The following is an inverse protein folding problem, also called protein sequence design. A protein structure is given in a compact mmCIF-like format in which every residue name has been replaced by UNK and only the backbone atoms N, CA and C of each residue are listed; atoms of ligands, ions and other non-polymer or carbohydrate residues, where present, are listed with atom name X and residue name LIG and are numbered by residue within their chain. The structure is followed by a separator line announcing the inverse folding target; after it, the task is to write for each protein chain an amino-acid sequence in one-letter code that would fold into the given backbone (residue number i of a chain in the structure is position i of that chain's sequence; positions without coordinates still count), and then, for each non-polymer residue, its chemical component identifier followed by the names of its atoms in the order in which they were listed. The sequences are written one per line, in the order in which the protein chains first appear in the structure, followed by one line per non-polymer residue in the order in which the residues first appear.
data_IF_595695150388
#
_entry.id   IF_595695150388
#
_cell.length_a   1.000
_cell.length_b   1.000
_cell.length_c   1.000
_cell.angle_alpha   90.00
_cell.angle_beta   90.00
_cell.angle_gamma   90.00
#
_symmetry.space_group_name_H-M   'P 1'
#
loop_
_entity.id
_entity.type
_entity.pdbx_description
1 polymer ?
#
# COMPACT_ATOMS: atom_id res chain seq x y z
N UNK A 1 -10.87 23.93 -0.08
CA UNK A 1 -11.19 22.55 -1.39
C UNK A 1 -12.69 22.10 -1.77
N UNK A 2 -13.08 21.76 -2.33
CA UNK A 2 -14.80 21.44 -2.76
C UNK A 2 -14.75 19.93 -2.59
N UNK A 3 -15.75 19.47 -2.00
CA UNK A 3 -15.61 17.81 -1.56
C UNK A 3 -15.33 16.93 -2.74
N UNK A 4 -15.72 17.52 -4.07
CA UNK A 4 -15.24 16.37 -5.23
C UNK A 4 -13.82 16.99 -5.16
N UNK A 5 -13.09 18.10 -5.27
CA UNK A 5 -11.97 18.19 -5.56
C UNK A 5 -10.94 17.03 -4.35
N UNK A 6 -11.54 16.74 -3.23
CA UNK A 6 -10.78 16.49 -2.05
C UNK A 6 -10.75 14.55 -2.30
N UNK A 7 -11.82 14.11 -3.29
CA UNK A 7 -12.22 12.83 -3.20
C UNK A 7 -10.94 12.80 -4.43
N UNK A 8 -11.36 13.66 -5.16
CA UNK A 8 -10.37 13.08 -6.76
C UNK A 8 -8.62 13.57 -6.12
N UNK A 9 -8.39 13.97 -5.06
CA UNK A 9 -7.37 13.96 -4.45
C UNK A 9 -6.22 12.77 -3.38
N UNK A 10 -7.85 12.65 -2.66
CA UNK A 10 -7.66 11.03 -2.19
C UNK A 10 -7.43 9.71 -2.91
N UNK A 11 -8.04 9.74 -4.09
CA UNK A 11 -8.21 8.46 -5.00
C UNK A 11 -6.77 8.36 -5.70
N UNK A 12 -6.29 9.74 -6.43
CA UNK A 12 -5.37 9.87 -7.50
C UNK A 12 -3.52 9.76 -6.24
N UNK A 13 -3.78 10.14 -4.82
CA UNK A 13 -2.77 9.66 -4.03
C UNK A 13 -2.43 8.29 -3.95
N UNK A 14 -3.90 7.40 -3.56
CA UNK A 14 -3.83 5.72 -3.38
C UNK A 14 -3.07 5.36 -4.50
N UNK A 15 -3.85 5.98 -5.93
CA UNK A 15 -3.50 4.94 -6.80
C UNK A 15 -1.59 5.77 -7.17
N UNK A 16 -1.35 6.80 -6.64
CA UNK A 16 0.16 6.89 -7.05
C UNK A 16 1.11 6.16 -5.80
N UNK A 17 0.68 5.89 -4.62
CA UNK A 17 1.11 4.90 -3.47
C UNK A 17 1.15 2.90 -4.08
N UNK A 18 0.13 3.16 -4.76
CA UNK A 18 -0.24 1.30 -5.61
C UNK A 18 1.32 1.71 -6.70
N UNK A 19 1.33 2.91 -7.29
CA UNK A 19 2.35 2.79 -8.75
C UNK A 19 3.88 2.62 -7.93
N UNK A 20 4.13 3.68 -6.77
CA UNK A 20 5.49 3.35 -5.99
C UNK A 20 4.92 1.81 -5.63
N UNK A 21 4.63 1.02 -4.92
CA UNK A 21 4.50 0.14 -4.06
C UNK A 21 5.32 -1.17 -4.82
N UNK A 22 4.44 -1.05 -6.59
CA UNK A 22 4.95 -1.67 -7.17
C UNK A 22 6.30 -1.77 -7.90
N UNK A 23 5.78 -0.53 -8.01
CA UNK A 23 7.54 -0.14 -8.96
C UNK A 23 8.80 -0.41 -7.95
N UNK A 24 8.52 -0.19 -6.85
CA UNK A 24 9.98 -0.55 -5.89
C UNK A 24 10.07 -2.08 -5.46
N UNK A 25 9.02 -2.66 -5.40
CA UNK A 25 8.39 -3.96 -4.90
C UNK A 25 9.56 -5.05 -6.17
N UNK A 26 8.89 -4.63 -7.17
CA UNK A 26 9.41 -5.44 -8.42
C UNK A 26 10.89 -5.31 -8.97
N UNK A 27 11.51 -3.88 -8.88
CA UNK A 27 12.73 -3.67 -9.05
C UNK A 27 13.54 -4.02 -8.40
N UNK A 28 13.30 -3.62 -7.19
CA UNK A 28 14.56 -3.57 -5.40
C UNK A 28 14.30 -4.88 -4.63
N UNK A 29 13.11 -5.24 -4.89
CA UNK A 29 12.97 -6.76 -4.03
C UNK A 29 12.79 -7.86 -4.56
N UNK A 30 12.01 -8.30 -5.81
CA UNK A 30 11.44 -9.36 -6.49
C UNK A 30 12.20 -9.80 -7.44
N UNK A 31 12.60 -9.10 -8.16
CA UNK A 31 13.74 -9.21 -8.94
C UNK A 31 14.98 -9.93 -8.86
N UNK A 32 15.77 -8.73 -7.61
CA UNK A 32 17.00 -9.08 -7.21
C UNK A 32 16.84 -10.70 -5.96
N UNK A 33 15.59 -11.23 -5.40
CA UNK A 33 15.23 -12.10 -4.50
C UNK A 33 15.16 -13.41 -5.47
N UNK A 34 14.77 -13.30 -6.64
CA UNK A 34 14.29 -14.10 -7.75
C UNK A 34 15.74 -14.69 -8.58
N UNK A 35 16.61 -13.37 -8.75
CA UNK A 35 18.42 -13.99 -8.78
C UNK A 35 18.73 -14.51 -7.64
N UNK A 36 19.42 -14.34 -6.40
CA UNK A 36 19.28 -14.39 -5.38
C UNK A 36 19.28 -16.26 -4.81
N UNK A 37 18.14 -16.42 -5.33
CA UNK A 37 17.47 -17.80 -5.03
C UNK A 37 17.28 -18.54 -6.45
N UNK A 38 17.77 -18.50 -7.55
CA UNK A 38 18.23 -18.90 -8.80
C UNK A 38 16.70 -19.70 -9.76
N UNK A 39 15.77 -18.42 -9.14
CA UNK A 39 14.24 -18.88 -9.77
C UNK A 39 14.11 -18.18 -11.00
N UNK A 40 14.97 -16.53 -11.61
CA UNK A 40 14.97 -15.79 -12.00
C UNK A 40 15.36 -16.68 -14.56
N UNK A 41 14.24 -17.40 -14.22
CA UNK A 41 14.74 -18.29 -15.71
C UNK A 41 14.51 -17.38 -16.39
N UNK A 42 13.73 -16.34 -16.74
CA UNK A 42 13.46 -15.19 -18.15
C UNK A 42 14.19 -14.40 -17.92
N UNK A 43 15.35 -14.16 -16.95
CA UNK A 43 16.28 -12.90 -16.72
C UNK A 43 16.01 -11.74 -16.48
N UNK A 44 14.73 -11.60 -16.02
CA UNK A 44 14.31 -10.08 -15.49
C UNK A 44 15.28 -9.23 -15.39
N UNK A 45 15.81 -8.06 -15.69
CA UNK A 45 16.89 -6.63 -14.93
C UNK A 45 15.71 -6.06 -14.16
N UNK A 46 16.06 -5.54 -13.02
CA UNK A 46 15.88 -4.26 -12.57
C UNK A 46 15.88 -3.56 -13.44
N UNK A 47 14.63 -2.29 -13.47
CA UNK A 47 14.57 -1.09 -14.24
C UNK A 47 14.64 -0.21 -13.22
N UNK A 48 15.12 0.94 -12.91
CA UNK A 48 15.75 1.82 -11.89
C UNK A 48 14.79 3.18 -12.29
N UNK A 49 14.49 3.01 -13.90
CA UNK A 49 13.64 4.06 -14.65
C UNK A 49 11.65 3.85 -13.93
N UNK A 50 11.48 3.12 -13.67
CA UNK A 50 10.42 2.29 -13.17
C UNK A 50 10.11 2.56 -11.60
N UNK A 51 11.00 2.68 -11.01
CA UNK A 51 11.64 3.14 -9.88
C UNK A 51 11.47 4.30 -9.80
N UNK A 52 11.77 5.80 -10.36
CA UNK A 52 12.51 6.79 -10.38
C UNK A 52 10.81 7.33 -10.45
N UNK A 53 9.66 7.01 -11.58
CA UNK A 53 7.99 6.79 -11.98
C UNK A 53 7.93 6.93 -11.04
N UNK A 54 8.06 5.51 -10.26
CA UNK A 54 7.33 5.55 -8.85
C UNK A 54 7.59 6.90 -7.90
N UNK A 55 8.39 6.84 -7.36
CA UNK A 55 8.97 8.05 -6.99
C UNK A 55 8.18 9.57 -7.52
N UNK A 56 8.04 9.49 -8.35
CA UNK A 56 7.69 11.15 -8.98
C UNK A 56 6.23 10.93 -8.94
N UNK A 57 5.48 10.13 -9.09
CA UNK A 57 4.17 9.83 -8.84
C UNK A 57 3.77 9.71 -7.31
N UNK A 58 4.65 9.58 -6.36
CA UNK A 58 4.28 9.05 -4.63
C UNK A 58 3.92 10.50 -4.42
N UNK A 59 5.22 11.32 -4.54
CA UNK A 59 5.69 12.73 -4.27
C UNK A 59 4.49 13.61 -4.18
N UNK A 60 4.04 13.35 -5.91
CA UNK A 60 3.06 14.24 -6.52
C UNK A 60 1.53 13.89 -5.59
N UNK A 61 1.03 12.51 -5.14
CA UNK A 61 0.45 12.18 -4.68
C UNK A 61 0.14 12.56 -3.14
N UNK A 62 1.34 13.10 -2.73
CA UNK A 62 1.43 13.16 -1.40
C UNK A 62 1.29 15.37 -1.53
N UNK A 63 1.43 15.46 -2.49
CA UNK A 63 1.21 17.01 -2.52
C UNK A 63 -0.22 17.42 -2.86
N UNK A 64 -0.73 16.57 -3.70
CA UNK A 64 -2.38 16.79 -3.83
C UNK A 64 -3.17 16.66 -2.63
N UNK A 65 -2.50 15.60 -1.64
CA UNK A 65 -3.05 15.58 -0.13
C UNK A 65 -3.11 16.76 0.62
N UNK A 66 -1.67 17.52 0.68
CA UNK A 66 -1.45 18.79 1.30
C UNK A 66 -1.60 19.56 0.83
N UNK A 67 -1.25 20.15 -0.46
CA UNK A 67 -1.43 21.77 -0.93
C UNK A 67 -2.13 21.16 -2.39
N UNK A 68 -3.08 21.24 -2.14
CA UNK A 68 -4.13 20.93 -3.54
C UNK A 68 -4.39 22.37 -4.04
N UNK A 69 -3.48 22.64 -5.45
CA UNK A 69 -3.58 23.62 -6.38
C UNK A 69 -4.11 23.28 -7.92
N UNK A 70 -5.14 23.68 -7.72
CA UNK A 70 -5.33 23.22 -9.27
C UNK A 70 -4.51 23.80 -10.57
N UNK A 71 -4.21 24.83 -10.55
CA UNK A 71 -3.49 25.29 -11.56
C UNK A 71 -2.08 24.27 -11.44
N UNK A 72 -1.49 23.66 -10.83
CA UNK A 72 -0.37 23.15 -10.72
C UNK A 72 -0.98 21.54 -11.07
N UNK A 73 -2.25 21.04 -10.83
CA UNK A 73 -2.80 19.87 -11.02
C UNK A 73 -3.15 19.41 -12.50
N UNK A 74 -3.34 20.76 -13.15
CA UNK A 74 -3.39 20.59 -14.64
C UNK A 74 -2.15 20.43 -15.14
N UNK A 75 -0.94 21.05 -14.99
CA UNK A 75 0.52 21.92 -15.47
C UNK A 75 1.02 20.96 -15.06
N UNK A 76 0.71 19.47 -14.26
CA UNK A 76 1.94 18.53 -13.87
C UNK A 76 1.33 17.52 -15.20
N UNK A 77 2.79 17.23 -16.05
CA UNK A 77 2.68 15.99 -16.94
C UNK A 77 2.15 15.24 -16.41
N UNK A 78 1.29 14.35 -17.32
CA UNK A 78 0.44 13.50 -17.23
C UNK A 78 1.05 12.01 -16.40
N UNK A 79 0.66 12.12 -14.97
CA UNK A 79 1.03 10.93 -14.01
C UNK A 79 1.19 9.48 -14.86
N UNK A 80 0.17 9.40 -15.80
CA UNK A 80 0.41 8.13 -16.39
C UNK A 80 0.12 8.91 -18.08
N UNK A 81 1.43 8.27 -18.38
CA UNK A 81 1.61 7.77 -20.00
C UNK A 81 1.96 5.74 -19.58
N UNK A 82 0.37 5.00 -19.66
CA UNK A 82 0.18 3.86 -19.43
C UNK A 82 1.04 3.24 -20.58
N UNK A 83 1.37 3.93 -21.79
CA UNK A 83 2.31 3.28 -23.24
C UNK A 83 3.51 3.12 -22.76
N UNK A 84 4.35 3.84 -21.71
CA UNK A 84 5.70 3.99 -21.00
C UNK A 84 5.68 3.21 -20.33
N UNK A 85 4.86 2.99 -19.60
CA UNK A 85 5.34 1.97 -18.14
C UNK A 85 3.90 1.09 -18.11
N UNK A 86 3.97 0.46 -19.21
CA UNK A 86 2.61 -0.43 -19.01
C UNK A 86 2.77 -1.34 -18.05
N UNK A 87 3.79 -2.16 -17.69
CA UNK A 87 3.83 -3.59 -16.83
C UNK A 87 3.77 -2.74 -15.35
N UNK A 88 3.75 -1.87 -15.00
CA UNK A 88 3.58 -1.23 -13.78
C UNK A 88 2.71 -0.35 -13.87
N UNK A 89 1.93 0.40 -14.59
CA UNK A 89 0.91 0.64 -14.55
C UNK A 89 -0.49 -0.22 -14.54
N UNK A 90 -0.31 -0.96 -15.62
CA UNK A 90 -1.00 -2.69 -15.11
C UNK A 90 -1.08 -3.04 -13.78
N UNK A 91 -0.28 -3.65 -13.39
CA UNK A 91 -0.21 -3.73 -11.54
C UNK A 91 -1.09 -2.87 -10.82
N UNK A 92 -0.14 -1.77 -10.83
CA UNK A 92 -0.52 -0.95 -10.55
C UNK A 92 -2.60 -0.56 -10.01
N UNK A 93 -2.83 -0.88 -11.89
CA UNK A 93 -4.40 -0.61 -11.46
C UNK A 93 -5.24 -1.57 -11.26
N UNK A 94 -4.38 -2.69 -11.08
CA UNK A 94 -4.76 -4.10 -10.24
C UNK A 94 -5.19 -3.59 -9.09
N UNK A 95 -4.13 -3.51 -8.05
CA UNK A 95 -4.19 -3.43 -7.42
C UNK A 95 -4.57 -2.36 -6.31
N UNK A 96 -4.60 -0.90 -7.45
CA UNK A 96 -5.74 -0.15 -6.41
C UNK A 96 -7.14 -0.43 -6.94
N UNK A 97 -7.72 -1.42 -7.73
CA UNK A 97 -9.35 -1.99 -8.15
C UNK A 97 -9.20 -2.47 -6.33
N UNK A 98 -8.44 -3.16 -6.29
CA UNK A 98 -8.34 -3.94 -4.97
C UNK A 98 -8.68 -3.79 -3.71
N UNK A 99 -7.56 -2.60 -3.69
CA UNK A 99 -7.67 -1.62 -2.66
C UNK A 99 -8.86 -1.04 -2.42
N UNK A 100 -9.41 -0.18 -3.41
CA UNK A 100 -10.67 0.45 -3.01
C UNK A 100 -11.98 -0.18 -3.00
N UNK A 101 -11.63 -1.65 -3.87
CA UNK A 101 -13.05 -2.84 -3.29
C UNK A 101 -12.67 -2.84 -1.67
N UNK A 102 -11.64 -3.27 -1.11
CA UNK A 102 -11.20 -3.39 0.35
C UNK A 102 -11.66 -1.97 1.29
N UNK A 103 -11.76 -0.61 1.10
CA UNK A 103 -12.12 -0.02 1.48
C UNK A 103 -13.55 0.42 2.02
N UNK A 104 -13.94 -0.13 0.27
CA UNK A 104 -15.68 -0.43 0.19
C UNK A 104 -16.20 -0.99 1.42
N UNK A 105 -15.84 -2.21 1.38
CA UNK A 105 -16.08 -3.73 1.90
C UNK A 105 -15.94 -3.02 3.63
N UNK A 106 -14.77 -2.32 3.91
CA UNK A 106 -14.78 -1.71 5.44
C UNK A 106 -15.46 -1.06 5.39
N UNK A 107 -15.60 0.18 4.82
CA UNK A 107 -16.56 0.86 4.88
C UNK A 107 -18.97 0.18 5.29
N UNK A 108 -18.96 -0.53 4.20
CA UNK A 108 -20.03 -1.45 4.17
C UNK A 108 -19.96 -2.42 5.59
N UNK A 109 -18.95 -2.54 6.07
CA UNK A 109 -18.53 -3.77 7.71
C UNK A 109 -19.16 -2.28 8.81
N UNK A 110 -18.97 -1.37 8.79
CA UNK A 110 -19.39 -0.64 9.65
C UNK A 110 -20.50 -0.42 9.57
N UNK A 111 -21.18 -0.01 8.72
CA UNK A 111 -22.97 0.26 8.61
C UNK A 111 -23.30 -1.34 8.69
N UNK A 112 -22.99 -3.03 8.45
CA UNK A 112 -23.82 -4.01 8.72
C UNK A 112 -23.18 -4.11 9.97
N UNK A 113 -22.56 -3.87 10.63
CA UNK A 113 -22.36 -4.09 12.34
C UNK A 113 -22.73 -3.21 13.02
N UNK A 114 -23.63 -1.98 12.43
CA UNK A 114 -24.07 -1.27 13.49
C UNK A 114 -23.20 -0.09 14.30
N UNK A 115 -21.87 0.14 13.60
CA UNK A 115 -21.02 0.61 14.17
C UNK A 115 -21.54 2.81 13.85
N UNK A 116 -22.41 3.10 12.89
CA UNK A 116 -23.01 4.17 12.73
C UNK A 116 -24.43 4.98 13.51
N UNK A 117 -24.55 3.88 14.51
CA UNK A 117 -26.22 3.92 14.83
C UNK A 117 -26.02 4.01 16.28
N UNK A 118 -24.56 4.05 17.04
CA UNK A 118 -24.77 4.33 18.71
C UNK A 118 -23.12 5.69 18.73
N UNK A 119 -23.85 6.26 19.52
CA UNK A 119 -22.62 7.23 20.40
C UNK A 119 -21.06 6.44 21.13
N UNK A 120 -20.07 6.79 20.20
CA UNK A 120 -18.52 6.40 20.02
C UNK A 120 -18.23 6.56 21.31
N UNK A 121 -17.50 6.24 22.12
CA UNK A 121 -16.63 6.38 22.75
C UNK A 121 -15.10 5.80 22.30
N UNK A 122 -13.78 6.11 22.66
CA UNK A 122 -12.67 6.15 22.01
C UNK A 122 -12.36 4.50 21.69
N UNK A 123 -12.42 3.72 23.07
CA UNK A 123 -12.03 2.27 23.05
C UNK A 123 -13.15 1.80 22.54
N UNK A 124 -13.92 1.77 22.16
CA UNK A 124 -15.20 1.72 21.20
C UNK A 124 -15.11 1.68 19.57
N UNK A 125 -14.38 3.11 19.29
CA UNK A 125 -14.07 3.37 18.23
C UNK A 125 -12.69 2.22 17.50
N UNK A 126 -11.82 2.27 18.30
CA UNK A 126 -10.33 1.66 18.43
C UNK A 126 -11.04 -0.26 17.86
N UNK A 127 -12.24 -0.85 18.56
CA UNK A 127 -12.68 -2.52 18.21
C UNK A 127 -13.42 -2.03 16.78
N UNK A 128 -13.98 -1.48 16.65
CA UNK A 128 -15.37 -0.90 15.73
C UNK A 128 -14.49 -0.72 14.60
N UNK A 129 -13.15 -0.45 14.56
CA UNK A 129 -12.17 -0.32 12.97
C UNK A 129 -11.64 -1.53 13.08
N UNK A 130 -11.19 -2.34 13.96
CA UNK A 130 -10.77 -3.78 13.62
C UNK A 130 -11.79 -4.75 13.46
N UNK A 131 -12.96 -4.90 14.06
CA UNK A 131 -13.96 -5.30 13.63
C UNK A 131 -14.79 -5.26 11.93
N UNK A 132 -14.39 -4.56 11.59
CA UNK A 132 -14.55 -3.50 10.05
C UNK A 132 -13.26 -4.19 9.06
N UNK A 133 -12.27 -3.65 9.52
CA UNK A 133 -11.18 -4.63 9.21
C UNK A 133 -11.22 -6.09 8.80
N UNK A 134 -11.85 -6.82 10.19
CA UNK A 134 -11.46 -8.25 9.97
C UNK A 134 -12.53 -8.90 9.31
N UNK A 135 -14.36 -7.98 9.07
CA UNK A 135 -15.68 -8.41 8.08
C UNK A 135 -14.96 -8.15 7.05
N UNK A 136 -14.05 -6.90 6.44
CA UNK A 136 -13.60 -6.63 5.14
C UNK A 136 -12.26 -7.73 4.40
N UNK A 137 -11.51 -8.39 5.26
CA UNK A 137 -10.85 -9.48 5.09
C UNK A 137 -11.46 -10.61 5.05
N UNK A 138 -12.55 -10.64 5.80
CA UNK A 138 -13.39 -11.97 5.80
C UNK A 138 -13.87 -12.08 3.93
N UNK A 139 -14.76 -10.77 3.56
CA UNK A 139 -15.40 -11.04 2.09
C UNK A 139 -14.52 -11.11 1.46
N UNK A 140 -13.07 -10.69 1.38
CA UNK A 140 -12.12 -11.00 0.70
C UNK A 140 -11.56 -12.59 0.49
N UNK A 141 -11.09 -12.99 1.75
CA UNK A 141 -10.79 -13.89 1.52
C UNK A 141 -11.37 -15.39 0.99
N UNK A 142 -12.49 -15.36 1.17
CA UNK A 142 -12.67 -16.38 -0.33
C UNK A 142 -12.35 -16.27 -1.50
N UNK A 143 -11.90 -15.42 -2.16
CA UNK A 143 -11.11 -15.17 -3.29
C UNK A 143 -9.70 -15.93 -3.23
N UNK A 144 -9.15 -15.35 -2.03
CA UNK A 144 -7.29 -15.87 -1.90
C UNK A 144 -7.42 -16.98 -2.43
N UNK A 145 -7.46 -18.21 -3.01
CA UNK A 145 -7.41 -19.25 -3.73
C UNK A 145 -7.70 -18.62 -5.17
N UNK A 146 -8.01 -17.36 -5.56
CA UNK A 146 -8.36 -17.38 -7.06
C UNK A 146 -6.71 -16.64 -7.12
N UNK A 147 -6.93 -16.88 -9.12
CA UNK A 147 -5.97 -15.97 -9.38
C UNK A 147 -5.52 -15.18 -9.27
N UNK A 148 -6.92 -14.24 -8.42
CA UNK A 148 -6.66 -12.51 -7.98
C UNK A 148 -5.87 -12.50 -6.56
N UNK A 149 -6.11 -13.59 -5.78
CA UNK A 149 -6.04 -13.62 -4.21
C UNK A 149 -4.49 -12.86 -3.92
N UNK A 150 -3.43 -13.00 -4.99
CA UNK A 150 -1.97 -12.52 -3.99
C UNK A 150 -2.67 -10.51 -4.68
N UNK A 151 -3.31 -10.43 -5.80
CA UNK A 151 -3.80 -8.96 -6.20
C UNK A 151 -4.43 -8.26 -4.83
N UNK A 152 -5.75 -9.31 -4.55
CA UNK A 152 -6.26 -8.87 -3.45
C UNK A 152 -5.14 -8.11 -2.00
N UNK A 153 -4.79 -9.12 -1.77
CA UNK A 153 -3.94 -9.30 -0.72
C UNK A 153 -2.68 -8.30 -0.54
N UNK A 154 -2.46 -7.46 -1.79
CA UNK A 154 -1.52 -6.24 -2.14
C UNK A 154 -2.72 -4.81 -2.12
N UNK A 155 -3.89 -5.51 -2.21
CA UNK A 155 -4.68 -3.93 -2.29
C UNK A 155 -5.08 -3.78 -1.08
N UNK A 156 -5.35 -4.93 0.20
CA UNK A 156 -5.34 -4.28 1.51
C UNK A 156 -4.15 -3.88 1.93
N UNK A 157 -2.87 -4.12 1.63
CA UNK A 157 -1.78 -4.21 1.92
C UNK A 157 -1.11 -2.49 1.79
N UNK A 158 -1.52 -2.46 0.67
CA UNK A 158 -1.40 -0.98 -0.08
C UNK A 158 -2.40 -0.34 0.47
N UNK A 159 -3.91 -0.60 0.92
CA UNK A 159 -4.62 0.45 1.76
C UNK A 159 -4.28 1.29 2.93
N UNK A 160 -3.94 -0.01 3.37
CA UNK A 160 -3.20 0.40 5.05
C UNK A 160 -1.77 0.76 5.04
N UNK A 161 -1.10 0.88 4.08
CA UNK A 161 0.52 1.53 3.52
C UNK A 161 -0.17 3.13 3.25
N UNK A 162 -1.44 3.23 2.40
CA UNK A 162 -2.16 4.59 2.02
C UNK A 162 -2.05 5.33 3.17
N UNK A 163 -2.74 4.59 4.21
CA UNK A 163 -3.18 5.33 5.17
C UNK A 163 -1.78 5.87 6.47
N UNK A 164 -1.39 5.10 6.56
CA UNK A 164 0.11 5.33 7.16
C UNK A 164 0.57 6.34 6.51
N UNK A 165 1.49 6.39 5.10
CA UNK A 165 1.68 7.39 4.26
C UNK A 165 1.06 8.69 3.98
N UNK A 166 0.05 8.73 4.42
CA UNK A 166 -0.84 10.29 4.06
C UNK A 166 -0.81 10.49 5.05
N UNK A 167 -1.28 9.87 6.36
CA UNK A 167 -1.15 10.59 7.84
C UNK A 167 -0.22 11.58 7.93
N UNK A 168 -0.33 12.45 9.29
CA UNK A 168 0.46 13.20 9.53
C UNK A 168 1.26 12.48 10.08
N UNK A 169 2.95 13.07 10.48
CA UNK A 169 3.69 12.86 11.32
C UNK A 169 4.14 11.54 12.24
N UNK A 170 2.85 10.74 12.27
CA UNK A 170 2.50 9.99 13.34
C UNK A 170 2.30 8.72 13.22
N UNK A 171 2.58 7.49 13.18
CA UNK A 171 2.21 6.34 13.64
C UNK A 171 0.72 6.06 14.38
N UNK A 172 0.18 6.94 15.01
CA UNK A 172 -0.58 6.93 16.23
C UNK A 172 -2.10 7.04 15.18
N UNK A 173 -2.92 6.42 14.87
CA UNK A 173 -4.75 6.55 15.29
C UNK A 173 -5.09 7.90 15.11
N UNK A 174 -4.76 8.70 16.39
CA UNK A 174 -5.10 9.81 16.80
C UNK A 174 -6.45 9.35 18.19
N UNK A 175 -6.18 8.04 18.20
CA UNK A 175 -7.24 7.85 19.57
C UNK A 175 -8.59 7.28 18.59
N UNK A 176 -8.41 7.78 17.55
CA UNK A 176 -10.26 7.09 16.94
C UNK A 176 -9.71 5.53 16.01
N UNK A 177 -8.91 5.63 15.79
CA UNK A 177 -7.96 4.31 15.00
C UNK A 177 -7.58 4.07 15.37
N UNK A 178 -6.97 2.41 15.49
CA UNK A 178 -5.88 1.87 16.20
C UNK A 178 -4.86 2.56 15.62
N UNK A 179 -3.61 2.06 16.05
CA UNK A 179 -2.14 2.21 15.40
C UNK A 179 -1.60 1.53 14.06
N UNK A 180 -1.20 2.37 12.83
CA UNK A 180 -1.32 1.50 11.67
C UNK A 180 -0.46 0.66 11.57
N UNK A 181 0.57 0.36 12.51
CA UNK A 181 1.82 -1.10 12.88
C UNK A 181 0.49 -2.22 13.68
N UNK A 182 -0.41 -1.69 14.46
CA UNK A 182 -1.11 -2.65 14.76
C UNK A 182 -2.21 -3.34 14.14
N UNK A 183 -2.67 -2.37 12.97
CA UNK A 183 -3.61 -3.01 11.87
C UNK A 183 -2.86 -3.52 10.68
N UNK A 184 -1.65 -3.36 10.32
CA UNK A 184 -0.84 -4.32 9.68
C UNK A 184 -0.29 -5.48 10.39
N UNK A 185 -0.12 -5.59 11.64
CA UNK A 185 0.19 -7.09 12.26
C UNK A 185 -0.94 -7.84 12.74
N UNK A 186 -2.09 -7.15 12.34
CA UNK A 186 -3.55 -7.66 12.60
C UNK A 186 -3.58 -8.68 11.43
N UNK A 187 -3.75 -7.80 10.12
CA UNK A 187 -3.76 -7.81 8.40
C UNK A 187 -2.74 -8.92 8.20
N UNK A 188 -1.72 -9.55 8.82
CA UNK A 188 -0.37 -10.22 8.97
C UNK A 188 -0.49 -11.46 9.10
N UNK A 189 -1.49 -11.54 10.12
CA UNK A 189 -1.74 -12.51 11.69
C UNK A 189 -2.84 -13.51 10.80
N UNK A 190 -3.76 -12.99 10.19
CA UNK A 190 -5.43 -13.22 9.62
C UNK A 190 -4.59 -13.77 8.15
N UNK A 191 -3.71 -13.46 7.73
CA UNK A 191 -3.24 -13.59 6.43
C UNK A 191 -2.71 -15.40 6.29
N UNK A 192 -1.94 -15.53 7.34
CA UNK A 192 -1.19 -17.02 7.34
C UNK A 192 -0.18 -17.10 6.49
N UNK A 193 0.51 -16.15 6.32
CA UNK A 193 1.30 -15.98 5.02
C UNK A 193 2.55 -17.25 5.55
N UNK A 194 3.23 -17.84 4.08
CA UNK A 194 3.86 -18.38 4.35
C UNK A 194 5.54 -17.72 4.07
N UNK A 195 6.33 -18.00 5.02
CA UNK A 195 8.00 -17.09 4.75
C UNK A 195 8.16 -16.54 2.96
N UNK A 196 8.05 -17.41 2.33
CA UNK A 196 8.47 -17.00 0.83
C UNK A 196 6.93 -15.93 -0.54
N UNK A 197 5.70 -15.78 1.18
CA UNK A 197 4.97 -15.06 0.15
C UNK A 197 5.39 -13.46 -0.17
N UNK A 198 4.89 -13.58 -1.51
CA UNK A 198 5.49 -11.80 -2.06
C UNK A 198 5.21 -10.93 -1.27
N UNK A 199 3.61 -11.55 -0.35
CA UNK A 199 3.23 -9.58 0.41
C UNK A 199 4.35 -9.62 1.50
N UNK A 200 4.82 -10.30 2.19
CA UNK A 200 6.05 -9.98 3.04
C UNK A 200 7.24 -8.96 1.92
N UNK A 201 7.75 -9.05 1.44
CA UNK A 201 8.45 -8.33 0.97
C UNK A 201 7.89 -6.79 0.66
N UNK A 202 6.28 -7.19 -0.33
CA UNK A 202 5.12 -5.64 -0.49
C UNK A 202 5.01 -4.77 1.23
N UNK A 203 4.96 -5.31 2.19
CA UNK A 203 5.00 -5.08 3.17
C UNK A 203 5.62 -4.35 3.44
N UNK A 204 7.22 -4.59 3.69
CA UNK A 204 8.70 -4.46 4.24
C UNK A 204 8.93 -3.31 3.13
N UNK A 205 8.31 -2.91 1.89
CA UNK A 205 8.81 -1.59 1.43
C UNK A 205 7.63 -0.48 1.80
N UNK A 206 5.74 -1.12 1.72
CA UNK A 206 5.43 0.01 2.42
C UNK A 206 6.28 0.15 3.74
N UNK A 207 6.53 -0.12 4.64
CA UNK A 207 6.97 0.28 5.80
C UNK A 207 8.06 1.17 5.99
N UNK A 208 9.26 0.22 4.96
CA UNK A 208 10.49 1.63 5.01
C UNK A 208 10.15 2.76 4.07
N UNK A 209 9.15 2.75 3.28
CA UNK A 209 8.72 4.21 2.99
C UNK A 209 8.52 4.95 3.81
N UNK A 210 7.43 4.39 4.84
CA UNK A 210 7.04 5.31 5.83
C UNK A 210 8.29 5.72 6.51
N UNK A 211 8.75 4.80 6.93
CA UNK A 211 10.64 5.75 7.26
C UNK A 211 11.63 6.80 6.70
N UNK A 212 11.48 6.80 5.23
CA UNK A 212 11.90 7.64 4.29
C UNK A 212 11.30 9.13 4.44
N UNK A 213 9.92 8.61 4.11
CA UNK A 213 9.35 10.22 4.42
C UNK A 213 9.39 10.57 5.54
N UNK A 214 9.18 10.30 6.53
CA UNK A 214 9.23 10.65 8.19
C UNK A 214 9.94 10.65 8.96
N UNK A 215 10.88 9.68 9.02
CA UNK A 215 12.60 10.12 9.58
C UNK A 215 13.68 10.38 9.01
N UNK A 216 13.77 10.61 7.40
CA UNK A 216 14.40 10.95 6.48
C UNK A 216 16.07 9.92 6.36
N UNK A 217 15.33 8.69 6.42
CA UNK A 217 16.25 7.59 6.37
C UNK A 217 16.31 7.28 5.02
N UNK A 218 17.54 7.03 4.13
CA UNK A 218 18.30 6.47 3.02
C UNK A 218 18.18 5.21 2.74
N UNK A 219 16.69 4.87 1.97
CA UNK A 219 16.30 3.47 1.31
C UNK A 219 17.38 2.83 0.84
N UNK A 220 18.34 4.03 0.21
CA UNK A 220 19.56 3.42 -0.88
C UNK A 220 20.70 2.35 -0.03
N UNK A 221 21.05 2.71 1.26
CA UNK A 221 21.75 1.97 1.96
C UNK A 221 21.63 0.61 2.12
N UNK A 222 20.46 0.72 2.76
CA UNK A 222 19.67 -0.58 3.50
C UNK A 222 19.50 -1.57 2.22
N UNK A 223 18.52 -1.41 1.42
CA UNK A 223 18.33 -2.03 0.53
C UNK A 223 19.19 -2.68 -0.39
N UNK A 224 20.57 -2.60 -0.18
CA UNK A 224 21.69 -3.52 -1.24
C UNK A 224 22.29 -4.51 -0.55
N UNK A 225 21.57 -4.91 0.76
CA UNK A 225 22.39 -5.96 1.85
C UNK A 225 22.11 -7.24 0.76
N UNK A 226 23.02 -8.39 0.41
CA UNK A 226 22.67 -9.26 -0.16
C UNK A 226 22.88 -10.40 0.99
N UNK A 227 21.81 -10.91 1.38
CA UNK A 227 21.78 -12.44 2.08
C UNK A 227 20.33 -12.23 2.37
N UNK A 228 19.04 -11.68 2.34
CA UNK A 228 18.08 -12.31 2.50
C UNK A 228 17.37 -13.76 1.92
N UNK A 229 17.12 -14.54 2.69
CA UNK A 229 16.95 -16.46 2.56
C UNK A 229 15.51 -16.31 2.32
N UNK A 230 14.46 -15.20 2.41
CA UNK A 230 13.10 -15.31 2.23
C UNK A 230 12.58 -13.71 2.30
N UNK A 231 11.26 -13.94 1.79
CA UNK A 231 10.32 -12.21 1.71
C UNK A 231 10.00 -12.22 2.96
N UNK A 232 9.82 -12.67 4.15
CA UNK A 232 9.56 -12.84 5.79
C UNK A 232 10.69 -12.00 6.08
N UNK A 233 11.87 -12.35 6.07
CA UNK A 233 13.35 -11.86 6.24
C UNK A 233 13.38 -10.43 5.89
N UNK A 234 13.14 -9.65 4.58
CA UNK A 234 12.75 -8.32 4.59
C UNK A 234 12.00 -7.81 5.45
N UNK A 235 10.87 -8.38 5.35
CA UNK A 235 9.94 -7.65 6.12
C UNK A 235 10.14 -6.98 7.64
N UNK A 236 11.33 -8.27 8.22
CA UNK A 236 11.55 -8.00 9.57
C UNK A 236 12.72 -7.39 9.88
N UNK A 237 13.32 -7.15 8.82
CA UNK A 237 14.42 -6.00 8.94
C UNK A 237 14.31 -5.13 9.01
#
# INVERSE_FOLDING_TARGET
CDRRQRQMCIRDSLWSVCVYLIAYFENVIHIPMMDAVGINKNGYKPNMIDVEYGNDCFFRGRQLLHNFNRDAYWVTPNICNPQQFENIISHANDVYCAAIAFIYAHEFSHNYLGHTQIQQTLSRSINDEIAADDMAISFIQTEYNSAWGRTYKAGIATTLAALLLMGEDSISGGGTHPDMDVRIENLVTKLELHEMDLLWGYLGVALRLWLLVFDGLSIKEDMQQPGFGSYKEIYLY
#
